data_IF_255107745077
#
_entry.id   IF_255107745077
#
_cell.length_a   1.000
_cell.length_b   1.000
_cell.length_c   1.000
_cell.angle_alpha   90.00
_cell.angle_beta   90.00
_cell.angle_gamma   90.00
#
_symmetry.space_group_name_H-M   'P 1'
#
loop_
_entity.id
_entity.type
_entity.pdbx_description
1 polymer ?
#
# COMPACT_ATOMS: atom_id res chain seq x y z
N UNK A 1 5.69 -24.72 18.97
CA UNK A 1 5.64 -23.02 18.87
C UNK A 1 5.03 -22.77 17.64
N UNK A 2 4.09 -22.24 17.26
CA UNK A 2 3.57 -21.94 15.88
C UNK A 2 3.57 -20.61 15.46
N UNK A 3 4.53 -20.46 13.90
CA UNK A 3 4.55 -19.42 13.35
C UNK A 3 3.29 -18.62 13.06
N UNK A 4 3.33 -17.31 13.78
CA UNK A 4 2.25 -16.34 13.85
C UNK A 4 2.76 -15.69 11.75
N UNK A 5 2.09 -16.60 10.66
CA UNK A 5 2.14 -16.51 9.69
C UNK A 5 0.80 -14.71 9.32
N UNK A 6 1.44 -13.77 8.78
CA UNK A 6 0.66 -13.11 8.49
C UNK A 6 -0.39 -13.50 7.35
N UNK A 7 -1.19 -13.06 7.09
CA UNK A 7 -1.82 -13.73 5.87
C UNK A 7 -2.04 -11.97 5.08
N UNK A 8 -1.43 -11.83 3.86
CA UNK A 8 -1.62 -10.87 3.30
C UNK A 8 -3.06 -11.31 2.17
N UNK A 9 -3.65 -10.45 2.03
CA UNK A 9 -5.52 -9.99 1.06
C UNK A 9 -5.30 -9.00 0.16
N UNK A 10 -5.93 -9.19 -0.90
CA UNK A 10 -6.16 -8.01 -1.85
C UNK A 10 -6.18 -6.81 -1.14
N UNK A 11 -7.33 -6.98 -0.25
CA UNK A 11 -7.58 -5.94 0.65
C UNK A 11 -6.86 -5.00 1.63
N UNK A 12 -6.34 -5.94 2.04
CA UNK A 12 -4.75 -5.46 2.79
C UNK A 12 -4.09 -4.51 2.30
N UNK A 13 -3.57 -4.74 0.54
CA UNK A 13 -3.08 -3.85 -0.21
C UNK A 13 -3.68 -2.61 -0.46
N UNK A 14 -4.95 -3.33 -1.09
CA UNK A 14 -5.82 -2.03 -1.39
C UNK A 14 -5.77 -0.91 -0.20
N UNK A 15 -5.77 -1.21 0.82
CA UNK A 15 -6.19 -0.23 2.07
C UNK A 15 -4.85 0.88 2.25
N UNK A 16 -3.93 0.11 1.90
CA UNK A 16 -2.55 0.55 2.23
C UNK A 16 -2.35 1.66 0.91
N UNK A 17 -2.68 1.53 -0.28
CA UNK A 17 -2.87 1.86 -1.15
C UNK A 17 -3.60 3.28 -1.11
N UNK A 18 -4.68 3.13 -0.43
CA UNK A 18 -5.93 4.23 -0.29
C UNK A 18 -5.59 5.49 0.57
N UNK A 19 -5.38 4.47 1.62
CA UNK A 19 -4.42 5.21 3.19
C UNK A 19 -3.33 6.30 2.29
N UNK A 20 -2.49 5.78 1.44
CA UNK A 20 -1.62 6.56 1.28
C UNK A 20 -1.81 7.26 -0.26
N UNK A 21 -3.14 7.16 -0.70
CA UNK A 21 -3.22 8.09 -1.90
C UNK A 21 -3.03 7.85 -3.42
N UNK A 22 -2.22 6.57 -3.38
CA UNK A 22 -1.25 6.27 -4.48
C UNK A 22 -2.34 5.09 -5.25
N UNK A 23 -1.54 5.66 -6.42
CA UNK A 23 -2.12 4.82 -7.36
C UNK A 23 -1.80 3.49 -7.34
N UNK A 24 -2.98 2.51 -7.88
CA UNK A 24 -2.71 1.25 -8.11
C UNK A 24 -3.00 0.32 -9.69
N UNK A 25 -2.59 -0.71 -9.74
CA UNK A 25 -2.76 -1.08 -11.13
C UNK A 25 -3.31 -2.36 -10.87
N UNK A 26 -4.59 -2.60 -11.05
CA UNK A 26 -5.65 -4.01 -11.29
C UNK A 26 -5.68 -4.86 -12.36
N UNK A 27 -5.38 -6.32 -11.99
CA UNK A 27 -5.30 -6.76 -13.35
C UNK A 27 -6.77 -7.62 -13.73
N UNK A 28 -7.89 -7.32 -14.59
CA UNK A 28 -8.95 -8.14 -14.95
C UNK A 28 -9.34 -8.32 -15.80
N UNK A 29 -9.15 -9.85 -16.48
CA UNK A 29 -9.61 -10.28 -17.35
C UNK A 29 -8.49 -10.05 -18.57
N UNK A 30 -7.25 -10.41 -17.98
CA UNK A 30 -6.18 -9.76 -18.94
C UNK A 30 -5.66 -8.15 -19.00
N UNK A 31 -6.49 -7.31 -18.71
CA UNK A 31 -6.54 -6.26 -18.93
C UNK A 31 -6.01 -5.09 -17.75
N UNK A 32 -4.86 -4.16 -17.27
CA UNK A 32 -4.40 -3.49 -16.69
C UNK A 32 -5.34 -2.23 -16.59
N UNK A 33 -5.91 -1.93 -15.09
CA UNK A 33 -6.64 -0.71 -15.14
C UNK A 33 -5.97 0.32 -13.82
N UNK A 34 -5.57 1.55 -14.35
CA UNK A 34 -5.25 2.00 -13.35
C UNK A 34 -6.37 2.91 -12.33
N UNK A 35 -5.45 3.52 -11.15
CA UNK A 35 -6.51 4.30 -10.62
C UNK A 35 -5.77 4.40 -9.12
N UNK A 36 -6.70 5.74 -8.30
CA UNK A 36 -6.44 5.31 -6.92
C UNK A 36 -7.82 5.13 -6.19
N UNK A 37 -7.53 3.59 -5.23
CA UNK A 37 -8.14 3.41 -4.27
C UNK A 37 -9.26 4.14 -3.53
N UNK A 38 -10.66 4.47 -3.39
CA UNK A 38 -11.11 5.77 -3.01
C UNK A 38 -12.00 4.81 -2.16
N UNK A 39 -12.47 3.87 -2.33
CA UNK A 39 -13.34 2.66 -1.52
C UNK A 39 -12.97 1.07 -1.73
N UNK A 40 -12.85 0.87 -1.22
CA UNK A 40 -12.86 -1.01 -1.02
C UNK A 40 -13.75 -2.24 -0.05
N UNK A 41 -14.10 -2.78 -0.26
CA UNK A 41 -14.51 -3.84 0.99
C UNK A 41 -14.15 -5.45 0.34
N UNK A 42 -14.71 -6.43 0.61
CA UNK A 42 -14.84 -8.03 0.39
C UNK A 42 -15.38 -8.08 -1.32
N UNK A 43 -16.01 -7.16 -1.68
CA UNK A 43 -16.80 -7.37 -3.14
C UNK A 43 -15.89 -6.80 -3.77
N UNK A 44 -15.55 -5.51 -3.78
CA UNK A 44 -15.34 -4.47 -4.75
C UNK A 44 -14.13 -3.72 -4.07
N UNK A 45 -13.80 -2.88 -5.52
CA UNK A 45 -12.65 -1.71 -5.29
C UNK A 45 -13.36 -0.68 -5.82
N UNK A 46 -13.13 0.61 -5.65
CA UNK A 46 -13.93 1.91 -6.44
C UNK A 46 -12.33 2.35 -7.25
N UNK A 47 -12.10 2.45 -8.03
CA UNK A 47 -11.14 3.39 -8.48
C UNK A 47 -11.27 4.74 -9.26
N UNK A 48 -10.43 5.76 -8.63
CA UNK A 48 -10.74 7.07 -9.10
C UNK A 48 -9.88 7.40 -10.51
N UNK A 49 -9.79 7.96 -11.69
CA UNK A 49 -8.96 7.64 -12.62
C UNK A 49 -8.20 9.18 -12.46
N UNK A 50 -7.66 9.64 -13.14
CA UNK A 50 -6.75 11.35 -13.31
C UNK A 50 -7.84 11.61 -13.97
N UNK A 51 -8.56 11.26 -14.67
CA UNK A 51 -9.71 12.29 -15.35
C UNK A 51 -10.98 12.04 -14.26
N UNK A 52 -10.70 11.56 -13.64
CA UNK A 52 -11.87 12.07 -12.39
C UNK A 52 -12.75 10.75 -12.90
N UNK A 53 -12.59 10.14 -13.53
CA UNK A 53 -13.56 8.67 -13.65
C UNK A 53 -13.49 7.91 -12.46
N UNK A 54 -15.10 7.01 -12.47
CA UNK A 54 -14.84 5.98 -11.34
C UNK A 54 -15.56 4.60 -11.63
N UNK A 55 -14.43 3.43 -11.56
CA UNK A 55 -14.16 2.25 -12.24
C UNK A 55 -15.02 1.51 -11.03
N UNK A 56 -15.79 0.84 -10.54
CA UNK A 56 -15.93 0.01 -9.90
C UNK A 56 -15.53 -1.68 -10.13
N UNK A 57 -14.92 -2.23 -9.83
CA UNK A 57 -14.21 -3.51 -9.89
C UNK A 57 -14.94 -4.74 -8.73
N UNK A 58 -15.10 -5.95 -9.33
CA UNK A 58 -15.16 -6.70 -8.50
C UNK A 58 -13.90 -7.66 -8.23
N UNK A 59 -13.80 -7.67 -7.10
CA UNK A 59 -12.63 -8.34 -6.09
C UNK A 59 -11.97 -9.98 -6.57
N UNK A 60 -13.30 -10.47 -6.38
CA UNK A 60 -13.56 -12.34 -7.42
C UNK A 60 -12.73 -12.07 -8.63
N UNK A 61 -13.06 -10.91 -9.72
CA UNK A 61 -12.41 -10.64 -11.23
C UNK A 61 -10.88 -10.06 -11.12
N UNK A 62 -10.20 -9.68 -10.00
CA UNK A 62 -9.17 -9.53 -9.98
C UNK A 62 -8.39 -10.62 -9.96
N UNK A 63 -6.87 -10.62 -11.08
CA UNK A 63 -5.91 -11.68 -10.75
C UNK A 63 -4.99 -11.11 -10.39
N UNK A 64 -4.78 -9.96 -10.02
CA UNK A 64 -3.10 -9.40 -9.38
C UNK A 64 -3.81 -7.89 -8.90
N UNK A 65 -2.71 -7.27 -8.34
CA UNK A 65 -2.69 -5.64 -8.01
C UNK A 65 -0.98 -6.02 -7.82
N UNK A 66 -0.83 -4.44 -8.13
CA UNK A 66 0.42 -4.03 -8.09
C UNK A 66 0.50 -2.59 -7.95
N UNK A 67 0.89 -2.13 -6.92
CA UNK A 67 1.43 -0.74 -6.13
C UNK A 67 2.84 -0.46 -5.88
N UNK A 68 2.99 0.67 -6.22
CA UNK A 68 4.21 1.50 -5.66
C UNK A 68 4.41 2.29 -4.90
N UNK A 69 5.09 1.82 -3.58
CA UNK A 69 4.90 2.88 -2.67
C UNK A 69 5.76 4.08 -2.96
N UNK A 70 5.43 5.34 -2.28
CA UNK A 70 6.33 6.28 -2.86
C UNK A 70 8.06 5.88 -2.03
N UNK A 71 8.76 6.57 -2.03
CA UNK A 71 9.91 5.96 -1.48
C UNK A 71 10.07 5.88 -0.25
N UNK A 72 9.85 5.43 0.82
CA UNK A 72 10.44 6.16 1.74
C UNK A 72 11.27 7.65 2.24
N UNK A 73 10.59 8.60 2.93
CA UNK A 73 11.77 9.38 3.30
C UNK A 73 12.50 8.67 4.37
N UNK A 74 13.90 8.96 4.10
CA UNK A 74 15.19 8.05 4.77
C UNK A 74 14.61 8.74 5.97
N UNK A 75 14.23 8.16 7.46
CA UNK A 75 14.67 8.76 8.47
C UNK A 75 16.07 9.09 8.93
N UNK A 76 15.57 10.64 9.43
CA UNK A 76 17.15 10.02 9.55
C UNK A 76 17.75 9.89 10.91
N UNK A 77 19.28 9.12 10.93
CA UNK A 77 19.35 8.65 11.68
C UNK A 77 19.49 8.98 13.30
N UNK A 78 19.40 8.54 13.77
CA UNK A 78 19.00 9.28 15.47
C UNK A 78 20.26 9.29 15.72
N UNK A 79 20.78 10.69 15.92
CA UNK A 79 22.31 10.77 16.77
C UNK A 79 22.17 10.01 18.00
N UNK A 80 22.89 9.48 18.18
CA UNK A 80 23.08 8.60 19.70
C UNK A 80 23.35 9.83 20.44
N UNK A 81 22.87 10.02 21.65
CA UNK A 81 22.43 11.01 22.80
C UNK A 81 24.83 11.16 23.05
N UNK A 82 24.92 12.14 22.92
CA UNK A 82 26.66 12.28 23.40
C UNK A 82 27.10 12.17 24.68
N UNK A 83 25.94 11.82 25.65
CA UNK A 83 26.17 11.86 27.07
C UNK A 83 26.82 10.76 27.78
N UNK A 84 27.45 9.47 26.91
CA UNK A 84 28.27 8.50 27.32
C UNK A 84 29.91 9.05 27.45
N UNK A 85 30.15 10.17 27.11
CA UNK A 85 31.80 10.48 27.18
C UNK A 85 32.13 10.62 28.69
N UNK A 86 32.37 9.90 29.65
CA UNK A 86 33.13 10.11 31.11
C UNK A 86 34.03 11.15 31.04
N UNK A 87 34.45 12.06 31.75
CA UNK A 87 35.93 12.54 31.42
C UNK A 87 36.69 11.74 32.18
N UNK A 88 38.07 11.88 31.19
CA UNK A 88 39.09 11.01 31.16
C UNK A 88 40.50 11.59 32.46
N UNK A 89 40.13 10.58 33.51
CA UNK A 89 40.93 11.72 34.78
C UNK A 89 42.60 11.50 34.67
#
# INVERSE_FOLDING_TARGET
>A
MGSSSTIYTMGTLLSRAAEAGTEVRVLVEGCWLSGTPVAHDGYGVLLETVDHQHSLVRVEAISAVTYAPAPSRPVPAQRRPEWDVAPAM
#
